data_IF_411262237022
#
_entry.id   IF_411262237022
#
_cell.length_a   1.000
_cell.length_b   1.000
_cell.length_c   1.000
_cell.angle_alpha   90.00
_cell.angle_beta   90.00
_cell.angle_gamma   90.00
#
_symmetry.space_group_name_H-M   'P 1'
#
loop_
_entity.id
_entity.type
_entity.pdbx_description
1 polymer ?
#
# COMPACT_ATOMS: atom_id res chain seq x y z
N UNK A 1 7.15 17.10 -19.54
CA UNK A 1 5.75 16.51 -20.84
C UNK A 1 4.70 16.78 -19.48
N UNK A 2 3.88 16.70 -20.11
CA UNK A 2 2.90 16.91 -18.46
C UNK A 2 2.26 15.84 -18.28
N UNK A 3 2.20 15.63 -16.59
CA UNK A 3 1.79 14.29 -16.24
C UNK A 3 0.27 13.76 -16.83
N UNK A 4 0.45 12.37 -16.43
CA UNK A 4 -0.77 11.82 -17.40
C UNK A 4 -2.20 11.90 -16.46
N UNK A 5 -1.88 12.79 -15.68
CA UNK A 5 -3.15 13.12 -14.75
C UNK A 5 -3.78 14.38 -14.65
N UNK A 6 -2.94 15.45 -15.20
CA UNK A 6 -2.42 16.54 -15.21
C UNK A 6 -4.22 17.06 -15.76
N UNK A 7 -4.33 18.10 -14.93
CA UNK A 7 -5.96 18.64 -14.71
C UNK A 7 -7.04 18.13 -14.11
N UNK A 8 -6.77 16.63 -14.14
CA UNK A 8 -7.82 15.87 -13.18
C UNK A 8 -7.82 16.60 -11.60
N UNK A 9 -9.25 16.85 -11.04
CA UNK A 9 -9.45 17.34 -9.85
C UNK A 9 -9.95 15.83 -9.02
N UNK A 10 -9.40 15.78 -7.44
CA UNK A 10 -9.74 14.42 -7.11
C UNK A 10 -10.25 15.46 -5.46
N UNK A 11 -11.31 14.76 -5.18
CA UNK A 11 -12.13 15.64 -3.50
C UNK A 11 -11.52 14.13 -2.66
N UNK A 12 -10.71 14.35 -1.52
CA UNK A 12 -10.89 13.05 -0.79
C UNK A 12 -11.58 13.82 0.42
N UNK A 13 -12.24 12.41 1.13
CA UNK A 13 -13.02 12.72 1.94
C UNK A 13 -12.78 11.32 2.40
N UNK A 14 -11.64 10.73 3.42
CA UNK A 14 -11.05 9.30 3.35
C UNK A 14 -9.61 9.77 4.53
N UNK A 15 -9.82 8.95 5.47
CA UNK A 15 -8.46 8.49 6.38
C UNK A 15 -7.86 7.71 6.77
N UNK A 16 -6.53 7.41 7.10
CA UNK A 16 -5.42 6.72 7.16
C UNK A 16 -4.33 5.89 5.75
N UNK A 17 -5.18 5.02 5.52
CA UNK A 17 -4.46 4.32 4.49
C UNK A 17 -5.11 4.34 2.81
N UNK A 18 -6.27 3.48 2.99
CA UNK A 18 -6.74 2.69 1.44
C UNK A 18 -7.07 3.83 0.83
N UNK A 19 -7.65 4.84 0.99
CA UNK A 19 -7.96 6.05 0.49
C UNK A 19 -7.10 7.58 0.21
N UNK A 20 -6.49 8.24 1.15
CA UNK A 20 -5.06 8.24 1.30
C UNK A 20 -4.34 7.75 0.48
N UNK A 21 -3.92 6.65 0.43
CA UNK A 21 -2.60 5.70 -0.53
C UNK A 21 -2.93 6.10 -2.04
N UNK A 22 -4.38 5.18 -2.15
CA UNK A 22 -4.78 5.56 -3.36
C UNK A 22 -5.08 7.32 -3.75
N UNK A 23 -5.23 8.51 -3.41
CA UNK A 23 -5.01 9.06 -3.77
C UNK A 23 -4.01 9.82 -3.64
N UNK A 24 -2.61 9.76 -3.00
CA UNK A 24 -1.75 9.97 -3.11
C UNK A 24 -0.84 9.66 -4.56
N UNK A 25 -1.36 8.24 -5.14
CA UNK A 25 -1.00 7.65 -6.53
C UNK A 25 -1.32 8.07 -7.28
N UNK A 26 -2.70 9.04 -7.58
CA UNK A 26 -3.16 9.91 -8.35
C UNK A 26 -2.74 11.26 -8.62
N UNK A 27 -2.47 11.89 -7.10
CA UNK A 27 -1.24 12.90 -6.85
C UNK A 27 -0.24 12.94 -7.55
N UNK A 28 0.42 11.67 -7.34
CA UNK A 28 1.85 11.67 -8.20
C UNK A 28 1.75 11.52 -9.82
N UNK A 29 0.56 11.05 -10.16
CA UNK A 29 0.56 10.65 -11.40
C UNK A 29 0.01 12.22 -11.78
N UNK A 30 -0.07 13.46 -11.43
CA UNK A 30 -0.49 14.72 -11.91
C UNK A 30 -2.27 15.63 -11.07
N UNK A 31 -2.83 14.60 -10.62
CA UNK A 31 -3.57 15.12 -10.26
C UNK A 31 -3.40 16.20 -9.07
N UNK A 32 -4.89 17.14 -9.10
CA UNK A 32 -4.75 18.38 -8.21
C UNK A 32 -5.78 17.17 -7.01
N UNK A 33 -5.25 16.91 -5.80
CA UNK A 33 -5.76 16.33 -4.49
C UNK A 33 -6.15 17.18 -3.25
N UNK A 34 -7.35 17.59 -3.37
CA UNK A 34 -7.48 18.10 -1.84
C UNK A 34 -8.29 17.18 -1.04
N UNK A 35 -7.71 17.03 -0.04
CA UNK A 35 -8.19 16.61 1.30
C UNK A 35 -9.05 17.29 2.04
N UNK A 36 -10.20 16.66 2.71
CA UNK A 36 -10.93 17.54 3.61
C UNK A 36 -11.17 16.86 4.69
N UNK A 37 -10.42 17.21 5.55
CA UNK A 37 -10.13 17.29 6.87
C UNK A 37 -11.04 17.39 8.09
N UNK A 38 -11.66 16.46 9.10
CA UNK A 38 -12.44 17.32 10.65
C UNK A 38 -11.63 18.46 10.66
N UNK A 39 -12.58 19.29 10.90
CA UNK A 39 -11.98 20.85 11.67
C UNK A 39 -10.74 20.15 12.91
N UNK A 40 -11.33 19.87 13.45
CA UNK A 40 -10.78 19.66 14.96
C UNK A 40 -9.68 18.94 15.26
N UNK A 41 -9.90 17.43 14.57
CA UNK A 41 -8.63 16.63 15.07
C UNK A 41 -8.17 15.82 13.86
N UNK A 42 -8.67 16.66 12.26
CA UNK A 42 -7.59 16.31 11.08
C UNK A 42 -8.23 14.41 10.58
N UNK A 43 -7.09 14.00 9.87
CA UNK A 43 -7.15 12.94 9.89
C UNK A 43 -6.30 11.68 10.95
N UNK A 44 -6.98 11.09 11.31
CA UNK A 44 -6.55 9.91 12.10
C UNK A 44 -4.61 9.58 12.00
N UNK A 45 -4.34 9.95 10.66
CA UNK A 45 -3.32 9.61 10.57
C UNK A 45 -2.17 10.59 11.26
N UNK A 46 -2.63 12.34 11.55
CA UNK A 46 -2.11 13.09 12.04
C UNK A 46 -1.28 12.82 13.25
N UNK A 47 -2.15 12.07 14.07
CA UNK A 47 -1.63 11.80 15.30
C UNK A 47 -1.93 10.28 16.01
N UNK A 48 -2.20 9.33 15.76
CA UNK A 48 -2.82 8.31 16.24
C UNK A 48 -1.18 7.49 16.12
N UNK A 49 -0.49 6.97 15.60
CA UNK A 49 0.82 6.43 15.84
C UNK A 49 1.98 7.40 16.65
N UNK A 50 1.70 8.67 16.14
CA UNK A 50 2.60 9.83 17.25
C UNK A 50 2.95 9.52 18.33
N UNK A 51 1.54 8.89 19.11
CA UNK A 51 1.77 8.75 20.40
C UNK A 51 2.13 7.52 20.52
N UNK A 52 1.48 6.74 19.80
CA UNK A 52 2.48 5.70 20.10
C UNK A 52 3.67 4.84 20.35
N UNK A 53 4.88 5.32 19.33
CA UNK A 53 5.90 5.09 19.03
C UNK A 53 6.81 6.12 19.84
N UNK A 54 6.55 7.01 20.06
CA UNK A 54 7.34 8.54 20.66
C UNK A 54 7.80 8.34 22.42
N UNK A 55 6.78 7.19 22.66
CA UNK A 55 6.34 7.10 24.18
C UNK A 55 5.76 8.45 25.07
N UNK A 56 5.61 8.95 26.23
CA UNK A 56 5.31 9.81 27.02
C UNK A 56 6.19 11.48 26.80
N UNK A 57 7.28 10.86 26.25
CA UNK A 57 8.03 11.57 26.24
C UNK A 57 8.57 13.04 24.93
N UNK A 58 7.81 11.77 23.85
CA UNK A 58 8.28 12.66 22.77
C UNK A 58 6.80 13.60 22.57
N UNK A 59 7.10 14.58 23.08
CA UNK A 59 6.05 15.87 23.14
C UNK A 59 6.35 16.39 21.76
N UNK A 60 7.38 16.87 20.86
CA UNK A 60 7.45 17.00 19.47
C UNK A 60 7.01 16.29 18.16
N UNK A 61 6.10 15.50 18.15
CA UNK A 61 5.23 14.84 17.47
C UNK A 61 4.20 15.97 16.52
N UNK A 62 4.94 17.00 16.13
CA UNK A 62 3.94 17.75 15.58
C UNK A 62 4.42 17.31 13.94
N UNK A 63 4.91 16.20 13.91
CA UNK A 63 5.71 15.60 12.32
C UNK A 63 5.01 14.17 12.74
N UNK A 64 3.81 13.41 12.03
CA UNK A 64 3.72 12.52 11.70
C UNK A 64 4.22 11.66 10.49
N UNK A 65 5.35 10.84 10.78
CA UNK A 65 5.92 10.15 9.97
C UNK A 65 4.13 8.96 9.30
N UNK A 66 3.28 9.27 9.53
CA UNK A 66 1.85 8.10 9.13
C UNK A 66 1.50 9.46 7.64
N UNK A 67 1.32 10.73 8.00
CA UNK A 67 0.73 11.30 7.58
C UNK A 67 1.76 11.86 6.35
N UNK A 68 2.66 11.77 6.76
CA UNK A 68 3.63 12.26 5.62
C UNK A 68 3.88 11.37 4.69
N UNK A 69 3.63 9.71 4.31
CA UNK A 69 3.91 8.93 4.08
C UNK A 69 2.55 8.74 3.19
N UNK A 70 1.41 9.12 3.52
CA UNK A 70 0.02 8.96 2.72
C UNK A 70 -0.61 10.08 2.08
N UNK A 71 0.11 11.62 2.78
CA UNK A 71 -0.45 12.84 2.05
C UNK A 71 0.71 14.09 1.55
N UNK A 72 1.46 13.29 1.56
CA UNK A 72 2.06 14.71 0.54
C UNK A 72 2.10 14.78 -1.17
N UNK A 73 2.40 15.92 -1.65
CA UNK A 73 1.69 16.51 -2.86
C UNK A 73 0.60 16.78 -2.75
N UNK A 74 -0.18 16.69 -1.44
CA UNK A 74 -1.75 16.88 -1.31
C UNK A 74 -2.23 19.00 -0.69
N UNK A 75 -3.28 19.24 -1.36
CA UNK A 75 -3.47 20.03 -0.61
C UNK A 75 -4.84 19.67 0.80
N UNK A 76 -4.79 19.93 1.99
CA UNK A 76 -5.46 20.18 2.92
C UNK A 76 -6.74 21.41 3.05
N UNK A 77 -7.41 21.13 3.02
CA UNK A 77 -9.06 21.90 3.89
C UNK A 77 -9.73 21.45 4.92
N UNK A 78 -9.94 22.11 5.81
CA UNK A 78 -11.21 22.08 6.96
C UNK A 78 -12.15 22.00 6.75
N UNK A 79 -13.39 21.01 7.44
CA UNK A 79 -14.69 20.91 7.48
C UNK A 79 -15.55 20.27 8.20
N UNK A 80 -16.16 20.93 9.40
CA UNK A 80 -17.05 19.83 10.02
C UNK A 80 -18.17 19.11 8.94
N UNK A 81 -18.25 18.35 8.54
CA UNK A 81 -19.33 17.63 8.03
C UNK A 81 -20.63 17.21 8.58
N UNK A 82 -20.70 17.77 9.73
CA UNK A 82 -22.39 17.44 10.59
C UNK A 82 -22.81 18.79 10.42
N UNK A 83 -22.04 20.29 9.29
CA UNK A 83 -22.89 21.50 9.32
C UNK A 83 -23.43 21.27 8.09
N UNK A 84 -24.66 21.99 7.54
CA UNK A 84 -25.04 21.84 6.60
C UNK A 84 -24.13 23.05 5.13
N UNK A 85 -23.57 23.72 6.09
CA UNK A 85 -23.14 24.72 5.37
C UNK A 85 -21.74 24.34 4.50
N UNK A 86 -21.00 23.31 5.17
CA UNK A 86 -19.64 22.30 4.79
C UNK A 86 -20.29 21.07 4.35
N UNK A 87 -21.28 20.55 4.01
CA UNK A 87 -21.68 19.66 3.24
C UNK A 87 -21.94 20.49 1.66
N UNK A 88 -22.87 21.52 1.75
CA UNK A 88 -23.17 22.59 0.52
C UNK A 88 -21.19 23.06 -0.47
N UNK A 89 -20.54 23.02 0.52
CA UNK A 89 -19.07 23.21 -0.18
C UNK A 89 -18.32 22.30 -0.55
N UNK A 90 -18.83 20.70 0.17
CA UNK A 90 -18.29 19.85 -0.50
C UNK A 90 -19.26 19.47 -2.09
N UNK A 91 -20.32 19.71 -1.81
CA UNK A 91 -21.55 19.67 -3.12
C UNK A 91 -20.65 20.86 -4.25
N UNK A 92 -20.21 21.53 -3.75
CA UNK A 92 -19.68 22.82 -5.16
C UNK A 92 -18.06 22.52 -5.49
N UNK A 93 -17.40 21.82 -4.71
CA UNK A 93 -16.47 21.38 -5.03
C UNK A 93 -16.91 19.80 -6.01
N UNK A 94 -17.55 18.95 -5.48
CA UNK A 94 -17.94 17.93 -6.63
C UNK A 94 -18.74 18.48 -7.55
N UNK A 95 -19.18 19.49 -8.14
CA UNK A 95 -19.22 19.73 -9.48
C UNK A 95 -18.69 20.48 -10.47
N UNK A 96 -17.23 20.76 -9.86
CA UNK A 96 -16.35 20.68 -10.49
C UNK A 96 -14.73 20.15 -10.61
N UNK A 97 -15.07 18.69 -9.63
CA UNK A 97 -14.31 17.84 -9.98
C UNK A 97 -14.66 17.07 -10.18
N UNK A 98 -13.03 15.89 -10.61
CA UNK A 98 -13.84 14.83 -11.63
C UNK A 98 -13.70 13.32 -10.80
N UNK A 99 -13.27 13.36 -9.65
CA UNK A 99 -13.22 12.26 -8.75
C UNK A 99 -13.37 12.59 -7.39
N UNK A 100 -14.29 11.74 -6.36
CA UNK A 100 -14.60 11.96 -5.54
C UNK A 100 -13.43 10.69 -4.54
N UNK A 101 -12.78 10.76 -3.96
CA UNK A 101 -12.59 9.29 -3.08
C UNK A 101 -12.97 9.22 -1.70
N UNK A 102 -13.60 8.16 -1.21
CA UNK A 102 -13.67 7.52 0.13
C UNK A 102 -13.52 6.88 0.99
N UNK A 103 -13.00 6.51 1.84
CA UNK A 103 -12.51 5.45 2.48
C UNK A 103 -13.55 5.03 4.13
N UNK A 104 -14.47 5.91 3.94
CA UNK A 104 -15.85 5.97 5.37
C UNK A 104 -16.38 4.91 4.87
N UNK A 105 -16.89 4.14 6.14
CA UNK A 105 -18.15 3.31 6.11
C UNK A 105 -18.67 3.59 4.92
N UNK A 106 -19.51 2.13 4.23
CA UNK A 106 -20.48 2.18 3.47
C UNK A 106 -21.79 2.64 3.99
N UNK A 107 -22.45 3.91 3.64
CA UNK A 107 -23.95 4.74 4.20
C UNK A 107 -23.66 6.09 4.55
N UNK A 108 -22.24 6.22 5.33
CA UNK A 108 -21.95 7.50 5.89
C UNK A 108 -22.24 8.72 5.37
N UNK A 109 -21.31 8.77 3.76
CA UNK A 109 -21.54 9.82 2.99
C UNK A 109 -22.96 9.94 2.60
N UNK A 110 -23.82 8.88 1.88
CA UNK A 110 -25.03 8.83 2.07
C UNK A 110 -25.84 9.49 3.10
N UNK A 111 -25.79 9.28 4.50
CA UNK A 111 -26.65 10.09 5.20
C UNK A 111 -26.34 11.46 5.26
N UNK A 112 -25.62 11.95 4.55
CA UNK A 112 -24.88 13.68 4.59
C UNK A 112 -25.26 14.09 3.05
N UNK A 113 -26.08 13.12 2.43
CA UNK A 113 -26.14 13.75 0.79
C UNK A 113 -24.88 13.74 0.18
N UNK A 114 -24.21 13.17 0.64
CA UNK A 114 -22.95 12.78 -0.45
C UNK A 114 -22.90 11.27 -0.79
N UNK A 115 -23.55 10.47 -1.13
CA UNK A 115 -23.52 9.35 -1.54
C UNK A 115 -23.34 9.45 -2.96
N UNK A 116 -23.02 8.08 -3.32
CA UNK A 116 -23.22 8.31 -5.19
C UNK A 116 -24.10 8.57 -6.04
N UNK A 117 -25.63 7.99 -5.54
CA UNK A 117 -26.41 8.99 -5.92
C UNK A 117 -26.94 10.04 -5.90
N UNK A 118 -26.19 11.07 -4.66
CA UNK A 118 -26.83 12.24 -4.97
C UNK A 118 -25.31 13.04 -5.47
N UNK A 119 -24.01 12.63 -5.49
CA UNK A 119 -23.19 13.50 -6.33
C UNK A 119 -23.33 13.56 -8.09
N UNK A 120 -23.83 12.15 -8.65
CA UNK A 120 -23.95 11.88 -9.87
C UNK A 120 -25.05 13.10 -10.28
N UNK A 121 -26.27 13.38 -9.54
CA UNK A 121 -27.21 14.31 -9.55
C UNK A 121 -26.75 15.96 -10.10
N UNK A 122 -25.22 15.91 -9.19
CA UNK A 122 -24.64 17.20 -9.62
C UNK A 122 -23.99 17.26 -10.60
N UNK A 123 -23.10 16.21 -10.70
CA UNK A 123 -21.94 15.94 -11.86
C UNK A 123 -22.13 14.68 -11.95
N UNK A 124 -22.76 14.04 -13.55
CA UNK A 124 -23.11 13.17 -13.69
C UNK A 124 -21.80 12.64 -14.71
N UNK A 125 -20.47 13.18 -14.48
CA UNK A 125 -19.17 12.82 -15.06
C UNK A 125 -18.25 12.32 -13.39
N UNK A 126 -18.34 12.51 -12.15
CA UNK A 126 -17.77 12.21 -11.13
C UNK A 126 -17.89 11.09 -10.60
N UNK A 127 -16.31 10.10 -11.01
CA UNK A 127 -15.76 8.81 -10.44
C UNK A 127 -16.04 9.11 -9.10
N UNK A 128 -16.63 8.07 -8.09
CA UNK A 128 -17.20 8.05 -7.00
C UNK A 128 -16.22 6.49 -6.83
N UNK A 129 -15.33 7.26 -5.96
CA UNK A 129 -14.23 5.72 -5.19
C UNK A 129 -14.38 5.46 -3.89
N UNK A 130 -15.11 3.99 -4.07
CA UNK A 130 -15.63 4.34 -2.53
C UNK A 130 -14.43 2.78 -2.19
N UNK A 131 -13.47 3.37 -0.82
CA UNK A 131 -12.37 2.40 -0.12
C UNK A 131 -13.76 1.50 0.97
N UNK A 132 -13.42 0.53 1.18
CA UNK A 132 -14.03 -0.62 2.05
C UNK A 132 -13.62 -1.45 2.34
N UNK A 133 -14.08 -2.09 3.91
CA UNK A 133 -13.16 -3.21 4.80
C UNK A 133 -13.98 -4.51 3.88
N UNK A 134 -14.65 -4.68 3.85
CA UNK A 134 -15.40 -5.97 3.34
C UNK A 134 -16.42 -6.11 2.18
N UNK A 135 -16.34 -4.83 1.57
CA UNK A 135 -17.14 -4.52 0.35
C UNK A 135 -18.09 -3.70 -0.03
N UNK A 136 -19.32 -4.09 -1.01
CA UNK A 136 -20.45 -2.91 -0.69
C UNK A 136 -21.49 -3.76 -0.42
N UNK A 137 -21.71 -5.27 -0.10
CA UNK A 137 -22.47 -6.28 -0.04
C UNK A 137 -22.10 -6.84 0.69
N UNK A 138 -22.91 -7.80 1.47
CA UNK A 138 -23.12 -8.95 2.56
C UNK A 138 -23.45 -8.52 3.96
N UNK A 139 -23.02 -9.63 4.82
CA UNK A 139 -23.60 -9.70 5.79
C UNK A 139 -22.59 -8.77 6.62
N UNK A 140 -21.38 -8.40 6.25
CA UNK A 140 -19.93 -8.07 7.14
C UNK A 140 -20.02 -6.08 6.61
N UNK A 141 -20.81 -5.49 5.61
CA UNK A 141 -20.77 -4.32 5.33
C UNK A 141 -20.48 -3.16 6.25
N UNK A 142 -21.69 -3.03 7.07
CA UNK A 142 -21.29 -2.01 8.72
C UNK A 142 -20.27 -2.86 9.65
N UNK A 143 -19.44 -3.84 9.59
CA UNK A 143 -18.67 -4.37 10.47
C UNK A 143 -17.54 -3.79 10.51
N UNK A 144 -17.22 -3.28 11.75
CA UNK A 144 -15.47 -2.44 12.02
C UNK A 144 -14.52 -3.07 11.56
N UNK A 145 -13.36 -2.47 10.64
CA UNK A 145 -12.50 -3.51 10.42
C UNK A 145 -11.27 -2.52 10.25
N UNK A 146 -10.05 -2.93 10.37
CA UNK A 146 -8.21 -2.80 10.05
C UNK A 146 -8.09 -3.80 9.16
N UNK A 147 -7.25 -3.13 8.93
CA UNK A 147 -6.02 -4.13 7.68
C UNK A 147 -5.75 -5.52 8.47
N UNK A 148 -5.25 -5.45 9.54
CA UNK A 148 -5.19 -7.35 10.20
C UNK A 148 -6.57 -8.20 10.31
N UNK A 149 -7.38 -7.64 10.59
CA UNK A 149 -8.71 -8.01 10.29
C UNK A 149 -9.03 -8.48 8.91
N UNK A 150 -8.46 -8.04 8.04
CA UNK A 150 -8.67 -8.59 6.44
C UNK A 150 -7.89 -9.26 6.36
N UNK A 151 -6.45 -9.52 6.81
CA UNK A 151 -5.63 -10.36 6.83
C UNK A 151 -5.92 -11.57 7.11
N UNK A 152 -6.69 -11.51 8.33
CA UNK A 152 -7.52 -12.79 9.04
C UNK A 152 -8.20 -13.59 8.48
N UNK A 153 -9.20 -12.36 8.11
CA UNK A 153 -10.90 -13.34 7.36
C UNK A 153 -10.19 -13.62 6.21
N UNK A 154 -9.16 -13.16 5.48
CA UNK A 154 -8.75 -13.79 4.05
C UNK A 154 -8.14 -15.32 3.86
N UNK A 155 -7.38 -15.06 4.99
CA UNK A 155 -6.77 -17.15 5.21
C UNK A 155 -5.19 -16.44 5.00
N UNK A 156 -4.71 -15.65 4.86
CA UNK A 156 -3.42 -15.17 4.75
C UNK A 156 -2.56 -15.33 5.66
N UNK A 157 -3.41 -14.93 7.29
CA UNK A 157 -2.34 -15.01 8.49
C UNK A 157 -2.57 -16.67 8.88
N UNK A 158 -3.71 -17.58 8.57
CA UNK A 158 -3.19 -18.69 8.55
C UNK A 158 -2.14 -19.35 7.72
N UNK A 159 -1.55 -18.87 7.00
CA UNK A 159 -0.71 -19.65 6.05
C UNK A 159 0.64 -18.90 6.27
N UNK A 160 0.80 -18.02 6.99
CA UNK A 160 2.10 -17.05 7.19
C UNK A 160 2.97 -17.60 8.16
N UNK A 161 4.00 -17.86 8.21
CA UNK A 161 4.93 -18.33 8.96
C UNK A 161 4.99 -19.60 9.14
N UNK A 162 6.29 -20.24 10.36
CA UNK A 162 6.58 -21.27 10.32
C UNK A 162 5.22 -22.31 10.96
N UNK A 163 5.62 -23.66 10.64
CA UNK A 163 4.26 -24.99 11.09
C UNK A 163 3.76 -24.66 12.02
N UNK A 164 4.49 -24.51 13.57
CA UNK A 164 4.40 -24.22 14.46
C UNK A 164 4.29 -23.11 15.31
N UNK A 165 4.27 -21.89 14.39
CA UNK A 165 3.87 -20.36 15.05
C UNK A 165 2.57 -20.57 15.17
N UNK A 166 2.06 -19.15 16.12
CA UNK A 166 0.86 -18.95 15.93
C UNK A 166 0.57 -18.08 15.01
N UNK A 167 -1.14 -17.98 13.75
CA UNK A 167 -0.98 -17.25 13.22
C UNK A 167 -0.60 -15.63 12.76
N UNK A 168 0.11 -15.52 11.78
CA UNK A 168 1.03 -14.28 11.53
C UNK A 168 0.18 -13.45 10.84
N UNK A 169 0.54 -11.95 10.76
CA UNK A 169 0.09 -10.99 10.05
C UNK A 169 1.51 -10.87 9.29
N UNK A 170 1.49 -10.33 8.00
CA UNK A 170 2.47 -9.55 7.57
C UNK A 170 3.19 -8.20 8.41
N UNK A 171 4.06 -8.26 8.43
CA UNK A 171 5.42 -6.80 9.06
C UNK A 171 4.68 -5.50 8.22
N UNK A 172 3.83 -5.12 7.97
CA UNK A 172 3.52 -4.03 6.99
C UNK A 172 1.63 -4.35 6.63
N UNK A 173 1.22 -3.48 6.96
CA UNK A 173 -0.19 -2.94 6.50
C UNK A 173 -0.64 -3.53 5.21
N UNK A 174 -0.65 -4.54 4.83
CA UNK A 174 -0.59 -5.09 3.31
C UNK A 174 -1.64 -5.13 2.60
N UNK A 175 -2.89 -5.37 3.63
CA UNK A 175 -4.54 -5.09 3.01
C UNK A 175 -4.73 -3.49 2.82
N UNK A 176 -4.31 -2.65 3.66
CA UNK A 176 -4.68 -1.61 3.17
C UNK A 176 -3.92 -0.97 2.12
N UNK A 177 -2.59 -1.17 2.50
CA UNK A 177 -1.78 -0.76 0.70
C UNK A 177 -2.73 -0.89 -0.47
N UNK A 178 -2.79 -3.03 -0.71
CA UNK A 178 -3.37 -3.22 -1.54
C UNK A 178 -4.45 -3.12 -2.03
N UNK A 179 -5.18 -2.56 -1.14
CA UNK A 179 -6.76 -2.45 -1.16
C UNK A 179 -6.54 -1.00 -1.76
N UNK A 180 -5.86 -0.14 -1.38
CA UNK A 180 -5.67 1.33 -1.91
C UNK A 180 -5.34 1.19 -3.88
N UNK A 181 -4.13 0.31 -4.11
CA UNK A 181 -3.95 -0.14 -5.07
C UNK A 181 -4.70 -0.34 -6.28
N UNK A 182 -5.76 -1.18 -5.46
CA UNK A 182 -7.08 -1.38 -6.42
C UNK A 182 -7.93 -0.61 -6.34
N UNK A 183 -8.15 0.49 -5.39
CA UNK A 183 -9.22 1.55 -5.13
C UNK A 183 -8.58 2.50 -7.13
N UNK A 184 -7.11 3.05 -6.31
CA UNK A 184 -6.45 3.63 -7.61
C UNK A 184 -6.58 3.16 -9.07
N UNK A 185 -6.43 1.66 -9.26
CA UNK A 185 -7.11 0.92 -10.35
C UNK A 185 -8.03 1.15 -10.86
N UNK A 186 -9.22 1.26 -9.93
CA UNK A 186 -10.44 1.24 -10.35
C UNK A 186 -10.61 2.93 -11.03
N UNK A 187 -9.81 3.63 -10.03
CA UNK A 187 -10.08 4.86 -10.44
C UNK A 187 -9.67 5.04 -11.86
N UNK A 188 -8.78 4.89 -11.96
CA UNK A 188 -8.12 5.18 -13.80
C UNK A 188 -8.52 4.51 -14.70
N UNK A 189 -9.20 2.83 -14.30
CA UNK A 189 -10.20 2.50 -15.24
C UNK A 189 -11.77 3.41 -15.73
N UNK A 190 -12.44 4.04 -14.48
CA UNK A 190 -13.63 4.46 -14.17
C UNK A 190 -13.19 6.03 -15.62
N UNK A 191 -12.00 6.58 -15.23
CA UNK A 191 -11.40 7.68 -15.75
C UNK A 191 -11.90 7.21 -17.57
N UNK A 192 -10.64 6.12 -17.65
CA UNK A 192 -10.66 5.86 -18.94
C UNK A 192 -12.07 5.54 -19.59
N UNK A 193 -12.94 4.63 -18.95
CA UNK A 193 -14.05 4.76 -19.67
C UNK A 193 -14.69 5.84 -19.63
N UNK A 194 -15.07 6.88 -18.46
CA UNK A 194 -15.65 8.44 -18.74
C UNK A 194 -15.29 9.00 -20.28
N UNK A 195 -14.20 9.20 -20.69
CA UNK A 195 -13.79 9.99 -21.81
C UNK A 195 -14.46 8.81 -23.26
N UNK A 196 -14.60 7.79 -23.40
CA UNK A 196 -15.24 6.91 -23.94
C UNK A 196 -17.12 7.04 -23.70
N UNK A 197 -17.30 7.17 -22.69
CA UNK A 197 -18.75 7.43 -22.71
C UNK A 197 -19.71 8.46 -21.96
N UNK A 198 -18.64 9.89 -21.66
CA UNK A 198 -19.16 10.85 -21.21
C UNK A 198 -19.52 10.86 -19.20
N UNK A 199 -19.60 9.72 -18.86
CA UNK A 199 -20.61 9.51 -17.92
C UNK A 199 -19.04 8.91 -16.59
N UNK A 200 -19.15 9.39 -15.23
CA UNK A 200 -18.61 9.07 -14.28
C UNK A 200 -19.34 7.55 -13.79
N UNK A 201 -18.56 6.74 -12.95
CA UNK A 201 -18.82 5.49 -12.49
C UNK A 201 -18.43 5.56 -11.34
N UNK A 202 -19.65 4.52 -10.26
CA UNK A 202 -19.18 4.44 -9.09
C UNK A 202 -18.05 3.08 -8.85
N UNK A 203 -16.75 3.30 -8.08
CA UNK A 203 -15.69 2.13 -8.38
C UNK A 203 -15.79 1.95 -6.47
N UNK A 204 -15.98 0.28 -6.19
CA UNK A 204 -16.21 0.04 -4.70
C UNK A 204 -14.78 -0.93 -4.98
N UNK A 205 -13.59 -0.61 -4.05
CA UNK A 205 -12.70 -2.03 -3.65
C UNK A 205 -12.74 -1.89 -2.16
N UNK A 206 -12.42 -3.47 -1.70
CA UNK A 206 -11.98 -3.66 -0.62
C UNK A 206 -10.57 -4.71 -0.45
N UNK A 207 -10.21 -3.85 1.02
CA UNK A 207 -9.23 -4.81 1.70
C UNK A 207 -9.49 -5.87 1.91
N UNK A 208 -10.83 -6.46 2.38
CA UNK A 208 -10.72 -7.76 2.27
C UNK A 208 -11.31 -8.76 0.75
N UNK A 209 -11.77 -8.02 -0.23
CA UNK A 209 -11.51 -8.63 -1.20
C UNK A 209 -10.41 -8.78 -2.19
N UNK A 210 -9.70 -7.62 -1.97
CA UNK A 210 -8.13 -7.76 -2.34
C UNK A 210 -7.06 -8.58 -2.11
N UNK A 211 -7.33 -8.79 -0.91
CA UNK A 211 -6.11 -9.72 -0.16
C UNK A 211 -6.98 -11.16 -0.76
N UNK A 212 -7.92 -11.43 -0.81
CA UNK A 212 -8.61 -12.90 -1.69
C UNK A 212 -7.89 -12.89 -2.77
N UNK A 213 -7.91 -11.73 -3.67
CA UNK A 213 -7.81 -11.78 -5.52
C UNK A 213 -6.31 -11.96 -5.40
N UNK A 214 -5.29 -11.74 -4.56
CA UNK A 214 -3.96 -11.87 -4.47
C UNK A 214 -3.12 -13.52 -3.93
N UNK A 215 -4.63 -14.25 -3.21
CA UNK A 215 -4.16 -15.38 -3.23
C UNK A 215 -4.83 -16.67 -4.46
N UNK A 216 -5.03 -15.66 -5.65
CA UNK A 216 -5.85 -16.74 -6.69
C UNK A 216 -4.90 -17.82 -7.05
N UNK A 217 -4.20 -18.11 -7.05
CA UNK A 217 -3.11 -19.94 -6.77
C UNK A 217 -3.54 -20.25 -5.65
N UNK A 218 -3.64 -20.12 -4.11
CA UNK A 218 -3.34 -20.96 -3.05
C UNK A 218 -5.27 -21.62 -2.76
N UNK A 219 -5.88 -20.28 -3.82
CA UNK A 219 -7.22 -20.51 -3.26
C UNK A 219 -8.06 -21.75 -4.18
N UNK A 220 -7.54 -21.19 -6.02
CA UNK A 220 -7.32 -22.64 -6.77
C UNK A 220 -6.89 -23.53 -6.77
N UNK A 221 -5.95 -23.51 -6.35
CA UNK A 221 -5.09 -25.19 -5.60
C UNK A 221 -6.03 -25.78 -4.37
N UNK A 222 -6.72 -25.11 -3.67
CA UNK A 222 -7.24 -26.06 -2.31
C UNK A 222 -8.92 -26.02 -2.87
N UNK A 223 -9.25 -25.42 -3.81
CA UNK A 223 -10.81 -25.50 -4.52
C UNK A 223 -10.77 -26.69 -5.56
N UNK A 224 -9.44 -27.18 -6.31
CA UNK A 224 -9.40 -27.88 -7.34
C UNK A 224 -9.13 -28.91 -6.43
N UNK A 225 -8.56 -29.35 -5.57
CA UNK A 225 -7.89 -30.15 -5.25
C UNK A 225 -8.50 -30.79 -3.66
N UNK A 226 -9.11 -30.20 -3.19
CA UNK A 226 -9.89 -30.11 -1.84
C UNK A 226 -8.80 -30.37 -0.60
N UNK A 227 -7.55 -30.00 -0.80
CA UNK A 227 -6.54 -30.01 0.55
C UNK A 227 -6.35 -28.52 0.94
N UNK A 228 -6.40 -28.22 2.06
CA UNK A 228 -5.70 -27.49 2.67
C UNK A 228 -4.37 -27.00 2.88
N UNK A 229 -3.69 -26.14 1.72
CA UNK A 229 -1.95 -26.46 1.98
C UNK A 229 -1.36 -25.91 3.41
N UNK A 230 -0.30 -26.48 3.54
CA UNK A 230 0.24 -26.15 4.68
C UNK A 230 0.78 -24.27 4.58
N UNK A 231 1.34 -24.07 6.15
CA UNK A 231 1.89 -22.71 6.42
C UNK A 231 3.08 -22.70 4.86
N UNK A 232 3.28 -21.21 4.89
CA UNK A 232 4.82 -20.87 4.12
C UNK A 232 6.16 -21.46 4.39
N UNK A 233 6.18 -21.65 6.16
CA UNK A 233 7.64 -21.67 6.01
C UNK A 233 8.26 -20.48 5.94
N UNK A 234 9.64 -20.81 5.41
CA UNK A 234 10.37 -20.05 5.10
C UNK A 234 9.87 -19.02 3.83
N UNK A 235 9.62 -19.62 3.33
CA UNK A 235 8.91 -18.69 1.53
C UNK A 235 7.66 -18.79 1.44
N UNK A 236 7.51 -19.93 0.77
CA UNK A 236 5.98 -20.23 -0.03
C UNK A 236 5.69 -21.69 0.22
N UNK A 237 4.25 -21.87 0.50
CA UNK A 237 3.82 -22.95 0.76
C UNK A 237 4.08 -24.33 -0.23
N UNK A 238 3.97 -23.98 -1.59
CA UNK A 238 3.89 -24.73 -2.67
C UNK A 238 5.79 -25.00 -3.09
N UNK A 239 6.74 -24.09 -2.59
CA UNK A 239 7.66 -23.64 -3.13
C UNK A 239 9.09 -24.47 -1.84
N UNK A 240 9.38 -25.18 -1.24
CA UNK A 240 10.05 -25.59 0.20
C UNK A 240 11.35 -25.97 -0.42
N UNK A 241 11.80 -26.06 -1.28
CA UNK A 241 13.09 -26.26 -1.69
C UNK A 241 14.19 -26.03 -1.32
N UNK A 242 14.76 -25.17 -2.47
CA UNK A 242 16.04 -24.67 -1.70
C UNK A 242 15.59 -22.97 -2.14
N UNK A 243 14.55 -22.56 -1.31
CA UNK A 243 13.39 -21.61 -1.48
C UNK A 243 13.65 -21.08 -0.54
N UNK A 244 13.59 -19.52 0.49
CA UNK A 244 13.50 -18.45 1.39
C UNK A 244 14.58 -18.23 2.17
N UNK A 245 14.51 -17.99 3.25
CA UNK A 245 15.47 -17.26 3.76
C UNK A 245 16.63 -17.92 5.11
N UNK A 246 17.56 -18.00 4.08
CA UNK A 246 19.03 -19.03 5.22
C UNK A 246 19.89 -18.14 6.26
N UNK A 247 20.15 -18.56 7.33
CA UNK A 247 21.20 -17.81 7.87
C UNK A 247 22.51 -18.15 7.41
N UNK A 248 22.82 -16.88 7.84
CA UNK A 248 24.65 -16.95 7.41
C UNK A 248 25.62 -16.27 8.70
N UNK A 249 26.28 -16.41 8.64
CA UNK A 249 27.61 -15.69 9.71
C UNK A 249 27.03 -14.36 10.33
N UNK A 250 26.76 -13.80 9.58
CA UNK A 250 26.11 -12.01 10.13
C UNK A 250 24.86 -11.63 9.76
N UNK A 251 24.01 -12.25 9.47
CA UNK A 251 22.55 -12.43 9.19
C UNK A 251 21.83 -13.37 8.44
N UNK A 252 21.05 -13.18 7.12
CA UNK A 252 20.27 -13.90 6.52
C UNK A 252 20.46 -13.52 4.89
N UNK A 253 20.76 -14.35 4.13
CA UNK A 253 20.27 -14.54 2.43
C UNK A 253 19.26 -14.80 2.31
N UNK A 254 18.34 -14.87 1.15
CA UNK A 254 16.87 -15.36 0.87
C UNK A 254 17.38 -16.01 -0.85
N UNK A 255 17.42 -17.04 -0.96
CA UNK A 255 17.18 -18.05 -2.13
C UNK A 255 15.88 -18.62 -2.88
N UNK A 256 15.64 -18.08 -4.10
CA UNK A 256 14.69 -18.25 -4.71
C UNK A 256 14.43 -19.34 -6.29
N UNK A 257 15.09 -20.00 -5.26
CA UNK A 257 14.83 -21.70 -6.15
C UNK A 257 16.40 -21.93 -6.80
N UNK A 258 16.52 -23.09 -7.10
CA UNK A 258 17.99 -23.55 -7.75
C UNK A 258 17.54 -24.41 -9.00
N UNK A 259 17.30 -24.33 -9.90
CA UNK A 259 16.59 -25.14 -11.52
C UNK A 259 17.57 -25.83 -11.34
N UNK A 260 17.18 -27.14 -12.74
CA UNK A 260 18.34 -28.16 -12.96
C UNK A 260 19.53 -27.65 -13.48
N UNK A 261 19.76 -26.58 -14.21
CA UNK A 261 20.72 -26.03 -15.12
C UNK A 261 21.68 -25.18 -14.25
N UNK A 262 21.38 -25.03 -13.22
CA UNK A 262 22.02 -24.46 -12.08
C UNK A 262 22.61 -24.94 -10.97
N UNK A 263 21.47 -26.21 -10.34
CA UNK A 263 21.54 -27.15 -9.59
C UNK A 263 23.09 -27.99 -9.40
N UNK A 264 23.89 -28.06 -10.76
CA UNK A 264 25.58 -28.51 -10.12
C UNK A 264 25.97 -27.57 -9.83
N UNK A 265 26.00 -25.80 -10.24
CA UNK A 265 27.26 -25.08 -9.85
C UNK A 265 26.98 -24.87 -7.97
N UNK A 266 25.31 -24.28 -7.84
CA UNK A 266 24.84 -24.49 -6.80
C UNK A 266 25.33 -25.48 -5.66
N UNK A 267 25.56 -27.06 -5.84
CA UNK A 267 26.22 -27.96 -4.81
C UNK A 267 27.79 -27.93 -4.88
N UNK A 268 28.05 -27.51 -5.59
CA UNK A 268 29.91 -27.01 -5.80
C UNK A 268 30.06 -26.09 -5.22
N UNK A 269 29.09 -25.03 -4.85
CA UNK A 269 29.21 -23.70 -4.44
C UNK A 269 29.13 -23.77 -2.85
N UNK A 270 27.88 -24.37 -2.60
CA UNK A 270 27.33 -24.97 -1.42
C UNK A 270 28.49 -26.18 -0.30
N UNK A 271 29.40 -26.59 -1.37
CA UNK A 271 29.96 -27.84 -0.86
C UNK A 271 29.13 -29.46 -0.82
N UNK A 272 28.11 -29.67 -1.40
CA UNK A 272 26.90 -30.88 -1.50
C UNK A 272 27.05 -31.77 -2.78
N UNK A 273 28.06 -31.67 -3.72
CA UNK A 273 28.35 -32.26 -4.80
C UNK A 273 27.55 -33.58 -4.90
N UNK A 274 27.90 -34.43 -3.67
CA UNK A 274 27.11 -35.70 -3.23
C UNK A 274 25.62 -35.96 -3.90
N UNK A 275 24.95 -34.44 -3.20
CA UNK A 275 23.77 -34.73 -3.64
C UNK A 275 23.52 -33.98 -5.18
N UNK A 276 24.22 -34.44 -6.21
CA UNK A 276 23.97 -33.97 -7.53
C UNK A 276 23.23 -35.20 -8.19
N UNK A 277 23.37 -36.18 -7.73
CA UNK A 277 22.96 -37.37 -8.16
C UNK A 277 22.21 -38.37 -7.16
N UNK A 278 21.61 -37.92 -5.85
CA UNK A 278 20.92 -38.38 -5.08
C UNK A 278 19.12 -38.55 -5.52
N UNK A 279 18.48 -39.37 -6.01
CA UNK A 279 17.21 -39.12 -6.48
C UNK A 279 16.36 -38.79 -5.39
N UNK A 280 17.00 -38.32 -4.58
CA UNK A 280 15.94 -37.04 -3.70
C UNK A 280 15.87 -35.57 -4.07
N UNK A 281 17.30 -35.72 -4.59
CA UNK A 281 17.62 -34.04 -4.47
C UNK A 281 18.06 -33.67 -6.26
N UNK A 282 18.05 -34.82 -7.39
CA UNK A 282 18.53 -34.63 -8.57
C UNK A 282 17.39 -33.74 -9.54
N UNK A 283 16.45 -34.01 -9.02
CA UNK A 283 15.15 -33.10 -9.67
C UNK A 283 14.34 -32.28 -9.00
N UNK A 284 13.74 -31.11 -9.05
CA UNK A 284 13.72 -29.83 -8.41
C UNK A 284 12.50 -30.15 -7.66
N UNK A 285 11.26 -30.84 -8.87
CA UNK A 285 9.81 -31.42 -8.07
C UNK A 285 10.25 -32.31 -6.70
N UNK A 286 11.10 -33.19 -7.19
CA UNK A 286 11.78 -33.90 -5.99
C UNK A 286 12.36 -33.27 -4.39
N UNK A 287 13.14 -32.03 -4.88
CA UNK A 287 13.73 -32.12 -4.11
C UNK A 287 13.17 -30.55 -3.45
N UNK A 288 11.64 -30.27 -3.97
CA UNK A 288 10.68 -29.62 -3.63
C UNK A 288 9.65 -30.32 -2.63
N UNK A 289 9.91 -31.54 -2.67
CA UNK A 289 8.93 -32.73 -1.58
C UNK A 289 10.00 -33.01 -0.43
N UNK A 290 11.23 -33.00 -0.39
CA UNK A 290 12.54 -33.30 0.51
C UNK A 290 12.59 -32.18 0.61
N UNK A 291 12.03 -30.68 0.89
CA UNK A 291 12.34 -29.30 1.32
C UNK A 291 13.08 -29.20 2.51
N UNK A 292 12.42 -29.38 3.78
CA UNK A 292 12.83 -29.61 4.54
C UNK A 292 14.16 -30.32 4.83
N UNK A 293 14.56 -31.29 4.22
CA UNK A 293 15.53 -32.25 4.70
C UNK A 293 17.18 -31.18 3.74
N UNK A 294 16.64 -30.65 2.84
CA UNK A 294 17.47 -29.84 2.07
C UNK A 294 18.05 -28.43 2.84
N UNK A 295 16.97 -28.00 3.41
CA UNK A 295 16.86 -26.84 4.20
C UNK A 295 17.60 -26.91 5.41
N UNK A 296 17.73 -28.19 6.28
CA UNK A 296 18.35 -28.32 7.19
C UNK A 296 19.86 -28.40 7.18
N UNK A 297 20.08 -29.33 6.07
CA UNK A 297 21.58 -29.06 5.43
C UNK A 297 22.16 -27.72 5.17
N UNK A 298 21.42 -27.28 4.56
CA UNK A 298 22.22 -25.68 4.37
C UNK A 298 22.18 -25.03 5.42
N UNK A 299 21.10 -25.00 6.33
CA UNK A 299 21.38 -24.86 7.74
C UNK A 299 22.63 -24.61 8.60
N UNK A 300 23.11 -25.79 8.11
CA UNK A 300 24.62 -26.36 8.42
C UNK A 300 25.80 -25.47 7.97
N UNK A 301 25.25 -25.27 6.63
CA UNK A 301 26.50 -24.95 5.54
C UNK A 301 26.70 -23.14 5.84
N UNK A 302 25.57 -22.32 5.20
CA UNK A 302 25.41 -20.94 5.07
C UNK A 302 25.85 -20.28 6.33
N UNK A 303 25.87 -20.66 7.55
CA UNK A 303 26.80 -20.12 8.88
C UNK A 303 28.09 -20.00 8.43
N UNK A 304 29.41 -20.62 7.81
CA UNK A 304 30.46 -20.69 7.41
C UNK A 304 30.69 -19.80 7.06
N UNK A 305 30.05 -18.94 6.57
CA UNK A 305 30.77 -17.49 5.77
C UNK A 305 29.38 -16.20 5.73
N UNK A 306 30.35 -15.03 5.59
CA UNK A 306 29.23 -13.54 5.31
C UNK A 306 27.78 -13.73 4.61
N UNK A 307 27.16 -12.82 4.54
CA UNK A 307 26.14 -12.87 3.50
C UNK A 307 26.53 -12.32 2.15
N UNK A 308 27.51 -11.46 2.13
CA UNK A 308 28.15 -11.11 1.27
C UNK A 308 29.40 -12.18 0.55
N UNK A 309 29.47 -12.95 0.96
CA UNK A 309 30.59 -13.58 0.70
C UNK A 309 29.72 -14.94 -0.35
N UNK A 310 28.78 -15.29 0.28
CA UNK A 310 27.52 -16.10 -0.47
C UNK A 310 27.17 -15.62 -0.97
N UNK A 311 26.58 -14.53 -1.46
CA UNK A 311 26.07 -13.76 -2.64
C UNK A 311 27.55 -13.68 -3.27
N UNK A 312 28.13 -13.32 -3.60
CA UNK A 312 29.68 -13.15 -4.75
C UNK A 312 29.93 -14.35 -5.42
N UNK A 313 29.74 -15.42 -4.62
CA UNK A 313 30.04 -16.68 -5.33
C UNK A 313 28.24 -16.82 -5.89
N UNK A 314 26.84 -16.99 -5.56
CA UNK A 314 25.73 -17.03 -6.12
C UNK A 314 25.33 -16.27 -6.83
N UNK A 315 25.46 -15.39 -7.47
CA UNK A 315 24.94 -13.94 -8.25
C UNK A 315 26.19 -15.05 -9.61
N UNK A 316 27.59 -14.95 -9.71
CA UNK A 316 27.84 -14.91 -10.58
C UNK A 316 28.07 -16.47 -11.28
N UNK A 317 27.10 -17.46 -10.35
CA UNK A 317 26.63 -18.58 -10.81
C UNK A 317 25.44 -18.39 -11.29
N UNK A 318 24.46 -16.88 -11.51
CA UNK A 318 23.25 -16.76 -12.19
C UNK A 318 22.57 -17.51 -10.95
N UNK A 319 22.60 -18.16 -9.81
CA UNK A 319 21.47 -18.27 -8.80
C UNK A 319 20.65 -16.97 -8.27
N UNK A 320 19.75 -17.04 -8.07
CA UNK A 320 18.59 -16.21 -8.02
C UNK A 320 18.85 -16.31 -6.26
N UNK A 321 19.51 -15.12 -5.70
CA UNK A 321 19.83 -14.84 -4.43
C UNK A 321 19.80 -13.47 -3.94
N UNK A 322 19.60 -12.93 -2.67
CA UNK A 322 20.11 -11.80 -1.92
C UNK A 322 19.96 -11.88 -0.43
N UNK A 323 20.68 -10.47 -0.31
CA UNK A 323 20.42 -10.38 1.18
C UNK A 323 18.79 -9.80 1.84
N UNK A 324 18.70 -10.32 3.28
CA UNK A 324 17.87 -10.03 3.71
C UNK A 324 18.07 -8.92 4.54
N UNK A 325 17.27 -7.42 4.35
CA UNK A 325 18.15 -5.87 4.67
C UNK A 325 17.31 -5.78 5.94
N UNK A 326 17.51 -5.03 6.55
CA UNK A 326 16.83 -4.24 7.41
C UNK A 326 16.64 -2.67 6.92
N UNK A 327 15.57 -2.13 7.29
CA UNK A 327 15.32 -0.62 7.19
C UNK A 327 16.58 0.24 6.52
N UNK A 328 17.45 0.44 7.13
CA UNK A 328 18.18 1.36 7.71
C UNK A 328 19.48 1.22 6.66
N UNK A 329 19.59 -0.41 6.36
CA UNK A 329 20.53 -0.63 4.78
C UNK A 329 19.34 -0.65 3.84
N UNK A 330 18.69 -1.22 3.57
CA UNK A 330 17.67 -0.63 2.16
C UNK A 330 17.43 0.85 2.49
N UNK A 331 17.23 1.70 3.01
CA UNK A 331 17.26 3.34 2.82
C UNK A 331 18.79 4.02 2.68
N UNK A 332 19.82 3.10 2.17
CA UNK A 332 21.21 3.53 1.72
C UNK A 332 21.02 2.87 0.10
N UNK A 333 19.83 2.09 -0.20
CA UNK A 333 20.05 1.17 -1.47
C UNK A 333 20.17 2.47 -2.91
N UNK A 334 21.12 2.20 -3.49
CA UNK A 334 21.29 2.67 -4.77
C UNK A 334 20.17 2.85 -5.74
N UNK A 335 20.23 1.04 -5.94
CA UNK A 335 18.89 0.93 -6.63
C UNK A 335 17.33 1.20 -6.70
N UNK A 336 17.19 1.48 -5.09
CA UNK A 336 15.78 2.40 -5.12
C UNK A 336 16.04 3.89 -5.38
N UNK A 337 16.90 4.51 -4.98
CA UNK A 337 17.36 6.00 -5.39
C UNK A 337 17.31 6.20 -6.90
N UNK A 338 18.18 5.07 -7.37
CA UNK A 338 18.04 5.82 -9.02
C UNK A 338 16.77 5.79 -10.04
N UNK A 339 15.94 4.35 -9.22
CA UNK A 339 14.59 4.42 -9.72
C UNK A 339 13.71 4.73 -9.10
N UNK A 340 13.76 6.17 -8.24
CA UNK A 340 12.89 6.82 -7.36
C UNK A 340 11.39 6.51 -6.40
N UNK A 341 12.45 5.15 -6.26
CA UNK A 341 11.84 4.05 -4.92
C UNK A 341 11.98 5.20 -3.57
N UNK A 342 12.73 5.79 -3.37
CA UNK A 342 13.11 7.04 -2.50
C UNK A 342 13.29 8.12 -2.70
N UNK A 343 13.08 9.10 -2.51
CA UNK A 343 12.69 10.29 -2.42
C UNK A 343 13.72 11.14 -1.31
N UNK A 344 14.18 12.18 -1.68
CA UNK A 344 14.54 13.43 -0.17
C UNK A 344 13.51 14.61 -0.56
N UNK A 345 12.96 14.71 0.10
CA UNK A 345 11.61 15.22 0.78
C UNK A 345 12.12 16.73 2.21
N UNK A 346 12.56 17.97 1.71
CA UNK A 346 12.45 18.77 2.31
C UNK A 346 11.03 18.94 3.34
N UNK A 347 10.85 18.72 4.05
CA UNK A 347 10.18 18.77 5.68
C UNK A 347 9.98 19.76 6.01
N UNK A 348 8.76 20.67 6.36
CA UNK A 348 8.68 22.59 7.04
C UNK A 348 9.76 22.14 8.14
N UNK A 349 9.14 21.12 9.03
CA UNK A 349 9.56 20.93 10.79
C UNK A 349 10.39 19.80 10.32
N UNK A 350 10.26 18.73 9.62
CA UNK A 350 11.07 17.98 10.11
C UNK A 350 12.81 17.52 9.29
N UNK A 351 12.73 18.78 8.28
CA UNK A 351 14.09 19.14 7.61
C UNK A 351 14.04 18.03 6.57
N UNK A 352 15.23 17.55 6.09
CA UNK A 352 15.34 16.67 4.92
C UNK A 352 15.19 15.01 5.21
N UNK A 353 13.79 14.39 4.67
CA UNK A 353 13.29 13.03 4.99
C UNK A 353 13.10 12.15 3.49
N UNK A 354 13.61 10.89 4.11
CA UNK A 354 13.60 10.01 2.86
C UNK A 354 12.08 9.89 2.77
N UNK A 355 11.54 9.90 1.65
CA UNK A 355 9.98 9.14 1.38
C UNK A 355 10.19 7.85 0.63
N UNK A 356 8.68 6.92 0.49
CA UNK A 356 9.01 5.93 -0.55
C UNK A 356 8.01 6.65 -1.59
N UNK A 357 8.75 6.83 -3.01
CA UNK A 357 7.99 6.76 -4.37
C UNK A 357 6.84 5.85 -4.78
N UNK A 358 6.30 6.68 -5.53
CA UNK A 358 5.01 5.23 -6.42
C UNK A 358 5.88 4.75 -7.68
N UNK A 359 6.29 3.52 -7.43
CA UNK A 359 7.06 3.01 -8.40
C UNK A 359 6.66 2.48 -9.85
N UNK A 360 6.43 4.14 -10.46
CA UNK A 360 6.16 3.86 -11.56
C UNK A 360 6.67 5.23 -12.28
N UNK A 361 6.83 4.57 -13.64
CA UNK A 361 7.71 5.65 -14.46
C UNK A 361 7.04 5.57 -15.68
N UNK A 362 6.74 6.61 -16.21
CA UNK A 362 6.24 7.03 -17.23
C UNK A 362 7.51 7.64 -18.55
N UNK A 363 7.60 6.95 -19.43
CA UNK A 363 8.58 7.40 -20.88
C UNK A 363 10.11 7.69 -19.86
N UNK A 364 10.18 6.70 -18.97
CA UNK A 364 11.21 6.53 -18.35
C UNK A 364 11.10 7.95 -17.43
N UNK A 365 10.34 8.57 -16.78
CA UNK A 365 10.44 9.82 -16.15
C UNK A 365 9.38 8.89 -14.71
N UNK A 366 10.10 9.65 -13.44
CA UNK A 366 9.66 9.25 -11.78
C UNK A 366 8.32 10.01 -12.28
N UNK A 367 7.41 9.38 -11.67
CA UNK A 367 5.73 10.43 -11.85
C UNK A 367 6.07 10.85 -10.15
N UNK A 368 6.35 10.72 -9.28
CA UNK A 368 6.41 10.82 -8.45
C UNK A 368 6.68 12.52 -7.50
N UNK A 369 5.31 12.98 -6.74
CA UNK A 369 5.44 14.55 -6.38
C UNK A 369 6.50 14.41 -5.16
N UNK A 370 7.32 15.13 -5.49
CA UNK A 370 8.53 15.13 -4.08
C UNK A 370 8.16 17.12 -3.65
N UNK A 371 6.83 17.16 -2.62
CA UNK A 371 6.04 18.17 -2.25
C UNK A 371 5.64 17.67 -0.85
N UNK A 372 5.97 18.13 0.26
CA UNK A 372 5.91 17.72 1.49
C UNK A 372 3.92 17.89 1.88
N UNK A 373 3.90 16.78 2.95
CA UNK A 373 2.45 16.61 3.00
C UNK A 373 1.88 18.16 3.37
N UNK A 374 0.88 18.51 3.50
CA UNK A 374 0.52 19.68 4.11
C UNK A 374 -0.29 19.80 5.36
N UNK A 375 -0.09 21.08 6.25
CA UNK A 375 -0.36 21.51 7.73
C UNK A 375 -2.22 21.24 7.34
N UNK A 376 -2.57 20.74 8.59
CA UNK A 376 -4.04 20.92 8.63
C UNK A 376 -4.74 22.16 8.37
N UNK A 377 -5.75 22.03 7.72
CA UNK A 377 -6.28 23.21 6.74
C UNK A 377 -5.78 24.04 5.87
N UNK A 378 -4.24 23.86 5.64
CA UNK A 378 -3.01 24.91 5.38
C UNK A 378 -4.30 25.63 3.95
N UNK A 379 -5.00 24.83 3.05
CA UNK A 379 -5.29 25.69 1.33
C UNK A 379 -6.84 25.63 2.08
N UNK A 380 -7.21 25.82 3.20
CA UNK A 380 -8.69 26.21 3.31
C UNK A 380 -9.27 27.30 2.41
N UNK A 381 -8.55 28.79 2.45
CA UNK A 381 -8.75 29.52 1.86
C UNK A 381 -8.80 29.93 0.45
N UNK A 382 -7.41 29.30 0.32
CA UNK A 382 -7.32 29.37 -1.39
C UNK A 382 -8.53 28.12 -2.39
N UNK A 383 -8.62 27.22 -1.66
CA UNK A 383 -9.72 26.24 -1.80
C UNK A 383 -10.96 26.93 -1.78
N UNK A 384 -11.15 27.56 -1.26
CA UNK A 384 -12.67 28.28 -1.47
C UNK A 384 -12.39 29.45 -2.22
N UNK A 385 -11.55 30.19 -2.19
CA UNK A 385 -11.74 31.17 -3.17
C UNK A 385 -11.63 30.42 -5.10
N UNK A 386 -10.86 29.77 -4.56
CA UNK A 386 -11.12 28.71 -6.52
C UNK A 386 -12.22 28.38 -7.03
N UNK A 387 -13.07 28.24 -5.87
CA UNK A 387 -14.46 27.75 -5.77
C UNK A 387 -15.25 28.85 -5.86
N UNK A 388 -15.06 30.15 -5.59
CA UNK A 388 -15.78 31.30 -6.00
C UNK A 388 -16.28 31.75 -4.78
N UNK A 389 -15.92 31.75 -3.83
CA UNK A 389 -16.01 32.04 -2.39
C UNK A 389 -15.60 33.65 -2.10
N UNK A 390 -16.42 34.27 -1.53
CA UNK A 390 -15.88 35.75 -1.45
C UNK A 390 -15.10 35.62 0.39
N UNK A 391 -14.08 36.61 0.44
CA UNK A 391 -13.86 36.55 1.97
C UNK A 391 -15.00 36.94 2.96
N UNK A 392 -16.03 37.20 2.34
CA UNK A 392 -17.37 37.36 3.14
C UNK A 392 -18.16 36.05 3.75
N UNK A 393 -18.01 35.15 2.29
CA UNK A 393 -18.59 33.72 2.74
C UNK A 393 -17.30 33.09 3.66
N UNK A 394 -16.08 32.93 3.11
CA UNK A 394 -15.19 32.40 4.56
C UNK A 394 -15.24 32.95 5.77
N UNK A 395 -16.20 34.00 5.96
CA UNK A 395 -16.07 34.65 7.40
C UNK A 395 -17.23 34.21 7.86
N UNK A 396 -18.53 34.00 7.14
CA UNK A 396 -19.58 33.19 7.17
C UNK A 396 -19.63 31.75 7.92
N UNK A 397 -19.03 30.96 7.22
CA UNK A 397 -18.22 29.56 7.18
C UNK A 397 -17.46 29.40 8.41
N UNK A 398 -16.58 30.61 8.77
CA UNK A 398 -15.73 30.32 10.29
C UNK A 398 -16.80 30.38 11.16
N UNK A 399 -17.88 31.53 10.96
CA UNK A 399 -18.74 32.25 12.07
C UNK A 399 -19.49 30.79 12.52
N UNK A 400 -20.34 30.06 11.29
CA UNK A 400 -20.81 29.35 11.62
C UNK A 400 -19.93 27.51 12.07
N UNK A 401 -19.10 28.07 12.26
CA UNK A 401 -18.47 26.60 12.34
C UNK A 401 -18.34 25.92 11.55
N UNK A 402 -18.24 25.96 10.24
CA UNK A 402 -18.46 25.17 9.06
C UNK A 402 -16.90 24.56 8.46
N UNK A 403 -15.81 25.51 9.26
CA UNK A 403 -14.40 25.35 8.74
C UNK A 403 -13.52 25.81 9.58
#
# INVERSE_FOLDING_TARGET
MSKPLEGIKVVEIAQGIQGPFASLILADMGADVVKVENKETGDLSRWMLAALIGGPDVTNATVSHYFIAMNRGKRSITADLKKPDAIEMVRRMVKSYDVLVTNYRPGVLDRLGLGYDDVRKINPRIVYAQGSSWGPRGPWVTRPSRDTLAQAASGVMAKTGMPDDPPLAAGMLVADHSGALSLASGVLAALFARERTGHGQKVDASIYGTMIAMQGMEINYTSITGVEPERAGRGHQFLRGVWGAFPTSDGHICIAGVDEKRWPSFCKIVGIQHLQTDPEYADNVVRNFHGEKIQKVLDQIFPKKTSREWLAELIDADILATEVVDYRTMLKSEQARVNGYLLELDHPVAGKVLVSGTPITINGEVTTVAQPAPEHGQHTEEVLLELGYTWEDIGALRDSGAI
#
